data_IF_110350430470
#
_entry.id   IF_110350430470
#
_cell.length_a   1.000
_cell.length_b   1.000
_cell.length_c   1.000
_cell.angle_alpha   90.00
_cell.angle_beta   90.00
_cell.angle_gamma   90.00
#
_symmetry.space_group_name_H-M   'P 1'
#
loop_
_entity.id
_entity.type
_entity.pdbx_description
1 polymer ?
#
# COMPACT_ATOMS: atom_id res chain seq x y z
N UNK A 1 -3.40 23.85 5.94
CA UNK A 1 -2.35 23.07 5.65
C UNK A 1 -0.96 23.19 5.62
N UNK A 2 0.21 24.42 5.26
CA UNK A 2 0.78 25.24 4.78
C UNK A 2 1.35 25.93 6.39
N UNK A 3 0.46 26.69 7.05
CA UNK A 3 0.15 27.12 8.48
C UNK A 3 0.98 25.90 9.78
N UNK A 4 -0.30 24.87 9.42
CA UNK A 4 0.24 24.40 10.46
C UNK A 4 1.39 23.07 10.27
N UNK A 5 2.02 22.87 8.65
CA UNK A 5 3.22 21.62 8.71
C UNK A 5 4.49 22.91 8.81
N UNK A 6 4.02 24.71 8.42
CA UNK A 6 5.24 25.64 9.32
C UNK A 6 5.71 25.33 11.01
N UNK A 7 4.07 25.14 11.30
CA UNK A 7 4.25 24.92 13.33
C UNK A 7 5.08 23.94 13.47
N UNK A 8 4.90 22.76 12.91
CA UNK A 8 5.19 21.48 12.91
C UNK A 8 6.87 21.45 12.73
N UNK A 9 7.07 21.68 11.83
CA UNK A 9 8.88 22.53 11.18
C UNK A 9 9.27 23.00 12.62
N UNK A 10 8.85 24.70 12.64
CA UNK A 10 9.16 25.08 14.19
C UNK A 10 9.74 24.18 14.72
N UNK A 11 8.53 23.15 15.62
CA UNK A 11 8.73 22.43 16.49
C UNK A 11 9.61 21.31 16.36
N UNK A 12 10.02 20.68 15.54
CA UNK A 12 10.78 20.04 14.82
C UNK A 12 12.27 20.75 15.05
N UNK A 13 12.73 21.42 14.31
CA UNK A 13 13.75 22.45 14.65
C UNK A 13 13.65 23.03 15.89
N UNK A 14 13.31 23.67 16.73
CA UNK A 14 13.37 23.59 18.10
C UNK A 14 13.73 22.57 18.70
N UNK A 15 13.42 21.59 18.50
CA UNK A 15 13.48 20.40 19.49
C UNK A 15 14.93 19.61 19.13
N UNK A 16 15.58 20.46 18.14
CA UNK A 16 16.93 19.43 17.83
C UNK A 16 17.93 20.61 18.31
N UNK A 17 17.74 22.11 18.26
CA UNK A 17 18.34 23.37 18.59
C UNK A 17 18.66 22.89 20.25
N UNK A 18 17.40 22.60 21.24
CA UNK A 18 17.64 22.68 22.32
C UNK A 18 18.21 21.19 23.02
N UNK A 19 18.39 20.33 22.16
CA UNK A 19 18.86 19.02 22.76
C UNK A 19 20.15 19.02 22.69
N UNK A 20 21.36 17.97 24.01
CA UNK A 20 22.37 18.24 23.72
C UNK A 20 22.89 17.52 22.71
N UNK A 21 24.49 18.09 22.14
CA UNK A 21 24.37 17.52 20.76
C UNK A 21 25.17 16.21 21.13
N UNK A 22 25.31 15.88 22.13
CA UNK A 22 26.07 14.33 23.08
C UNK A 22 25.08 13.60 22.97
N UNK A 23 23.78 14.34 23.16
CA UNK A 23 22.44 13.55 23.41
C UNK A 23 21.67 13.16 21.86
N UNK A 24 22.09 14.23 20.97
CA UNK A 24 21.44 13.68 19.47
C UNK A 24 22.22 12.42 19.21
N UNK A 25 23.81 12.83 19.07
CA UNK A 25 24.61 11.67 18.34
C UNK A 25 24.82 9.97 19.12
N UNK A 26 24.31 9.85 20.20
CA UNK A 26 24.01 9.03 21.66
C UNK A 26 22.56 8.59 20.88
N UNK A 27 20.91 8.86 20.72
CA UNK A 27 20.61 8.91 19.85
C UNK A 27 20.47 8.06 18.75
N UNK A 28 21.55 8.83 17.94
CA UNK A 28 21.60 8.14 16.65
C UNK A 28 22.54 7.23 16.49
N UNK A 29 23.42 7.09 17.36
CA UNK A 29 23.95 5.70 17.27
C UNK A 29 23.80 4.16 18.14
N UNK A 30 22.53 4.46 18.97
CA UNK A 30 21.92 3.89 19.49
C UNK A 30 20.48 3.38 18.38
N UNK A 31 20.07 4.21 17.75
CA UNK A 31 19.25 3.89 16.67
C UNK A 31 19.98 3.30 15.37
N UNK A 32 21.23 3.55 14.91
CA UNK A 32 22.33 2.69 13.76
C UNK A 32 22.44 1.52 14.72
N UNK A 33 22.35 1.16 15.84
CA UNK A 33 23.07 -0.31 16.19
C UNK A 33 22.00 -1.47 16.51
N UNK A 34 20.62 -0.83 16.60
CA UNK A 34 19.74 -1.42 16.95
C UNK A 34 18.50 -1.38 15.93
N UNK A 35 18.77 -0.83 14.85
CA UNK A 35 17.51 -0.60 13.98
C UNK A 35 17.12 -2.15 13.13
N UNK A 36 18.42 -2.96 13.03
CA UNK A 36 17.66 -3.76 12.43
C UNK A 36 16.64 -5.11 13.62
N UNK A 37 17.18 -5.59 15.09
CA UNK A 37 16.56 -5.94 15.82
C UNK A 37 15.72 -5.31 15.80
N UNK A 38 15.75 -4.49 16.03
CA UNK A 38 13.44 -3.56 16.32
C UNK A 38 13.03 -3.72 15.48
N UNK A 39 13.14 -3.33 14.27
CA UNK A 39 12.51 -3.20 12.90
C UNK A 39 11.93 -4.55 12.65
N UNK A 40 12.78 -6.36 13.07
CA UNK A 40 12.63 -7.35 12.85
C UNK A 40 11.32 -7.71 13.99
N UNK A 41 11.54 -7.43 15.02
CA UNK A 41 10.79 -7.21 16.48
C UNK A 41 9.25 -6.65 15.53
N UNK A 42 9.38 -5.48 15.28
CA UNK A 42 8.44 -4.38 14.89
C UNK A 42 7.78 -5.30 13.81
N UNK A 43 7.96 -5.98 13.22
CA UNK A 43 7.00 -6.99 11.58
C UNK A 43 6.51 -7.82 12.68
N UNK A 44 7.07 -8.64 13.49
CA UNK A 44 6.47 -9.62 14.19
C UNK A 44 5.42 -9.02 14.95
N UNK A 45 5.53 -8.08 15.64
CA UNK A 45 4.48 -7.15 16.73
C UNK A 45 3.24 -7.29 15.45
N UNK A 46 3.32 -6.43 14.42
CA UNK A 46 2.77 -5.52 13.81
C UNK A 46 1.54 -7.14 12.92
N UNK A 47 2.29 -7.81 12.72
CA UNK A 47 1.51 -8.80 11.64
C UNK A 47 1.01 -10.31 12.37
N UNK A 48 0.99 -10.02 13.83
CA UNK A 48 0.46 -10.46 14.47
C UNK A 48 -1.25 -10.09 14.23
N UNK A 49 -1.45 -9.24 14.38
CA UNK A 49 -3.02 -8.11 13.62
C UNK A 49 -3.37 -8.70 12.53
N UNK A 50 -4.07 -9.15 11.94
CA UNK A 50 -5.19 -10.02 10.63
C UNK A 50 -4.75 -9.27 10.14
N UNK A 51 -5.30 -7.35 10.34
CA UNK A 51 -5.37 -6.35 8.98
C UNK A 51 -4.48 -5.92 8.79
N UNK A 52 -3.04 -5.90 9.46
CA UNK A 52 -1.94 -5.81 9.01
C UNK A 52 -1.37 -7.08 8.23
N UNK A 53 -1.58 -7.71 8.23
CA UNK A 53 -1.34 -9.14 7.52
C UNK A 53 -1.30 -9.13 6.14
N UNK A 54 -2.81 -8.41 6.05
CA UNK A 54 -3.25 -8.34 4.35
C UNK A 54 -2.38 -7.25 3.48
N UNK A 55 -1.45 -7.01 4.08
CA UNK A 55 -1.12 -5.94 3.17
C UNK A 55 0.66 -6.34 3.31
N UNK A 56 1.27 -7.82 3.67
CA UNK A 56 2.56 -8.06 3.83
C UNK A 56 2.29 -9.44 3.01
N UNK A 57 2.35 -9.81 1.98
CA UNK A 57 1.70 -10.88 1.43
C UNK A 57 3.13 -12.00 0.76
N UNK A 58 4.44 -11.47 0.85
CA UNK A 58 5.51 -11.87 -0.20
C UNK A 58 6.54 -11.60 0.93
N UNK A 59 7.86 -12.48 1.30
CA UNK A 59 9.16 -12.25 1.55
C UNK A 59 9.68 -11.16 1.25
N UNK A 60 10.10 -10.94 -0.33
CA UNK A 60 10.24 -9.85 -0.77
C UNK A 60 9.90 -8.66 -0.31
N UNK A 61 8.30 -8.30 -0.30
CA UNK A 61 7.65 -6.85 -0.13
C UNK A 61 8.35 -6.78 1.71
N UNK A 62 8.29 -7.92 2.60
CA UNK A 62 8.28 -8.13 3.96
C UNK A 62 10.14 -7.35 3.89
N UNK A 63 10.93 -8.19 2.98
CA UNK A 63 12.58 -7.10 3.20
C UNK A 63 12.85 -5.73 2.65
N UNK A 64 11.87 -5.40 2.05
CA UNK A 64 11.59 -3.75 1.07
C UNK A 64 11.19 -3.06 2.41
N UNK A 65 10.21 -3.63 3.04
CA UNK A 65 9.35 -2.34 4.62
C UNK A 65 10.60 -2.85 5.46
N UNK A 66 11.37 -3.71 5.75
CA UNK A 66 12.13 -3.98 7.28
C UNK A 66 12.93 -3.02 6.39
N UNK A 67 13.53 -2.49 5.35
CA UNK A 67 14.89 -1.76 4.94
C UNK A 67 14.25 -0.29 4.96
N UNK A 68 13.10 -0.06 4.68
CA UNK A 68 12.87 1.20 4.55
C UNK A 68 12.40 1.64 5.59
N UNK A 69 11.47 0.65 7.10
CA UNK A 69 11.57 1.10 7.75
C UNK A 69 13.12 1.47 9.24
N UNK A 70 13.81 0.61 8.68
CA UNK A 70 15.37 0.97 9.19
C UNK A 70 16.22 1.77 9.11
N UNK A 71 15.69 2.27 7.49
CA UNK A 71 16.17 3.66 7.34
C UNK A 71 15.27 4.82 7.77
N UNK A 72 14.18 4.67 8.25
CA UNK A 72 13.22 6.05 7.99
C UNK A 72 13.73 5.87 10.03
N UNK A 73 13.95 5.06 10.80
CA UNK A 73 14.10 5.22 12.04
C UNK A 73 15.62 5.71 12.25
N UNK A 74 16.53 5.59 11.76
CA UNK A 74 17.98 5.98 11.71
C UNK A 74 18.06 7.83 11.33
N UNK A 75 17.14 8.05 10.10
CA UNK A 75 17.10 9.43 9.49
C UNK A 75 16.13 10.25 10.34
N UNK A 76 15.05 9.73 10.91
CA UNK A 76 14.31 10.50 11.71
C UNK A 76 15.57 10.83 13.10
N UNK A 77 16.08 9.91 13.78
CA UNK A 77 16.59 10.18 15.14
C UNK A 77 17.56 10.98 14.82
N UNK A 78 18.97 10.63 13.23
CA UNK A 78 19.62 11.81 13.15
C UNK A 78 19.49 12.85 12.56
N UNK A 79 18.46 13.47 12.08
CA UNK A 79 17.50 14.36 11.44
C UNK A 79 18.60 15.59 12.22
N UNK A 80 19.42 16.54 11.43
CA UNK A 80 19.78 17.84 11.73
C UNK A 80 18.80 19.00 11.46
N UNK A 81 19.21 20.19 12.09
CA UNK A 81 18.06 21.24 11.56
C UNK A 81 18.07 21.16 9.80
N UNK A 82 19.10 21.70 9.45
CA UNK A 82 18.80 21.40 7.49
C UNK A 82 18.17 20.82 6.98
N UNK A 83 17.83 19.45 7.63
CA UNK A 83 17.38 18.32 7.08
C UNK A 83 15.71 18.40 7.11
N UNK A 84 15.51 18.96 8.07
CA UNK A 84 13.84 18.82 8.93
C UNK A 84 13.15 18.88 7.69
N UNK A 85 13.03 19.76 6.99
CA UNK A 85 12.03 20.29 5.38
C UNK A 85 12.18 18.88 4.54
N UNK A 86 12.97 18.33 4.48
CA UNK A 86 13.53 16.84 3.52
C UNK A 86 12.71 15.70 4.83
N UNK A 87 13.15 15.23 5.98
CA UNK A 87 12.26 14.77 6.54
C UNK A 87 10.89 14.86 6.47
N UNK A 88 10.54 15.97 6.55
CA UNK A 88 9.03 16.54 6.36
C UNK A 88 8.16 15.95 5.43
N UNK A 89 9.00 16.09 4.17
CA UNK A 89 8.24 15.72 2.83
C UNK A 89 8.70 13.87 2.86
N UNK A 90 9.59 13.29 3.30
CA UNK A 90 9.57 12.07 3.58
C UNK A 90 8.44 11.30 4.24
N UNK A 91 7.86 12.15 4.98
CA UNK A 91 6.78 11.62 6.17
C UNK A 91 5.77 11.80 5.06
N UNK A 92 5.28 12.94 4.07
CA UNK A 92 4.31 13.41 3.47
C UNK A 92 4.26 11.98 2.37
N UNK A 93 5.34 11.84 1.60
CA UNK A 93 5.50 10.68 0.81
C UNK A 93 5.39 9.31 1.56
N UNK A 94 5.65 9.06 2.35
CA UNK A 94 5.28 8.15 3.15
C UNK A 94 3.71 7.93 3.64
N UNK A 95 3.26 9.01 4.25
CA UNK A 95 1.45 9.05 3.83
C UNK A 95 0.45 8.82 2.57
N UNK A 96 1.54 9.71 1.61
CA UNK A 96 0.59 8.79 0.31
C UNK A 96 0.79 7.65 -0.20
N UNK A 97 1.76 6.99 -0.04
CA UNK A 97 1.67 5.40 -0.06
C UNK A 97 1.04 4.77 0.87
N UNK A 98 1.15 4.89 2.10
CA UNK A 98 -0.25 3.78 2.83
C UNK A 98 -1.34 4.74 2.62
N UNK A 99 -2.07 5.68 1.98
CA UNK A 99 -2.61 6.05 1.80
C UNK A 99 -3.55 4.89 0.02
N UNK A 100 -2.43 5.47 -0.40
CA UNK A 100 -2.85 4.91 -2.29
C UNK A 100 -3.20 3.45 -1.62
N UNK A 101 -2.28 2.31 -0.69
CA UNK A 101 -2.41 0.78 -0.63
C UNK A 101 -3.23 0.82 0.54
N UNK A 102 -4.17 1.11 0.71
CA UNK A 102 -5.31 1.04 1.52
C UNK A 102 -4.87 1.07 2.99
N UNK A 103 -3.88 0.80 3.99
CA UNK A 103 -3.38 0.93 4.94
C UNK A 103 -4.08 2.12 5.77
N UNK A 104 -4.84 1.76 6.66
CA UNK A 104 -5.61 2.45 7.91
C UNK A 104 -4.40 3.76 8.65
N UNK A 105 -4.83 4.35 8.41
CA UNK A 105 -4.29 5.58 9.73
C UNK A 105 -4.36 4.83 11.07
N UNK A 106 -5.40 4.14 11.51
CA UNK A 106 -5.37 3.53 12.96
C UNK A 106 -3.97 2.44 13.14
N UNK A 107 -3.78 1.50 11.64
CA UNK A 107 -2.51 1.15 11.72
C UNK A 107 -1.62 1.63 11.59
N UNK A 108 -1.03 2.71 11.00
CA UNK A 108 0.42 3.45 11.15
C UNK A 108 0.38 4.31 12.60
N UNK A 109 -0.78 4.63 13.28
CA UNK A 109 -1.02 4.90 14.44
C UNK A 109 -0.35 3.86 15.69
N UNK A 110 -0.54 3.04 15.36
CA UNK A 110 -0.31 1.57 16.10
C UNK A 110 1.10 1.25 16.10
N UNK A 111 1.18 1.27 14.16
CA UNK A 111 3.33 1.07 14.26
C UNK A 111 4.18 2.07 15.19
N UNK A 112 3.72 3.46 14.78
CA UNK A 112 4.16 4.18 15.81
C UNK A 112 4.39 3.94 17.47
N UNK A 113 2.90 3.48 18.02
CA UNK A 113 3.20 3.18 19.33
C UNK A 113 3.76 1.92 19.38
N UNK A 114 4.05 1.12 18.91
CA UNK A 114 5.27 -0.23 18.86
C UNK A 114 5.90 0.06 18.66
N UNK A 115 6.27 0.82 18.18
CA UNK A 115 8.03 1.14 17.88
C UNK A 115 8.29 2.16 18.99
N UNK A 116 7.58 3.12 19.53
CA UNK A 116 8.17 3.64 20.64
C UNK A 116 8.67 2.46 21.89
N UNK A 117 7.49 1.45 22.13
CA UNK A 117 7.47 0.74 23.17
C UNK A 117 8.82 -0.18 22.86
N UNK A 118 9.07 -0.18 21.64
CA UNK A 118 10.02 -1.09 21.42
C UNK A 118 11.36 -0.42 22.05
N UNK A 119 11.66 0.76 21.38
CA UNK A 119 12.97 1.73 21.66
C UNK A 119 13.16 2.13 23.05
N UNK A 120 11.83 1.92 23.80
CA UNK A 120 12.14 2.00 25.30
C UNK A 120 13.32 1.09 26.18
N UNK A 121 13.16 -0.12 26.05
CA UNK A 121 13.86 -1.14 26.42
C UNK A 121 15.51 -1.24 26.28
N UNK A 122 15.37 -0.24 24.64
CA UNK A 122 17.07 -0.19 24.02
C UNK A 122 17.88 1.11 24.86
N UNK A 123 17.09 1.88 25.23
CA UNK A 123 17.25 3.01 25.60
C UNK A 123 17.80 3.14 27.51
N UNK A 124 16.77 2.32 27.80
CA UNK A 124 17.00 2.06 29.59
C UNK A 124 17.79 0.74 29.73
N UNK A 125 18.25 -0.16 29.03
CA UNK A 125 19.41 -1.02 28.92
C UNK A 125 20.65 -0.60 28.63
N UNK A 126 20.78 0.69 28.03
CA UNK A 126 22.34 1.19 27.50
C UNK A 126 23.23 1.27 28.95
N UNK A 127 24.40 1.52 28.43
CA UNK A 127 25.55 1.86 29.56
C UNK A 127 25.39 3.06 30.06
N UNK A 128 24.63 3.98 29.78
CA UNK A 128 24.50 5.56 30.00
C UNK A 128 24.09 5.79 31.34
N UNK A 129 23.69 7.09 32.24
CA UNK A 129 23.53 7.00 32.98
C UNK A 129 22.42 7.36 33.27
N UNK A 130 21.12 7.58 34.18
CA UNK A 130 19.56 7.95 33.87
C UNK A 130 19.01 8.67 32.96
N UNK A 131 19.98 10.22 33.67
CA UNK A 131 19.57 10.76 33.03
C UNK A 131 20.04 11.15 31.75
N UNK A 132 20.93 10.99 30.95
CA UNK A 132 21.28 10.98 30.10
C UNK A 132 20.38 10.22 29.43
N UNK A 133 19.72 8.98 29.76
CA UNK A 133 18.60 7.89 29.29
C UNK A 133 17.71 8.66 29.15
N UNK A 134 17.09 9.59 29.72
CA UNK A 134 15.64 10.47 29.91
C UNK A 134 16.08 11.52 29.34
N UNK A 135 17.11 11.58 28.75
CA UNK A 135 17.07 12.95 27.42
C UNK A 135 17.38 12.05 26.29
N UNK A 136 18.02 11.26 25.87
CA UNK A 136 17.65 10.42 24.81
C UNK A 136 16.36 9.67 24.49
N UNK A 137 15.56 9.14 25.84
CA UNK A 137 14.29 9.20 25.36
C UNK A 137 13.43 10.23 25.31
N UNK A 138 13.60 11.09 25.55
CA UNK A 138 12.78 12.52 25.52
C UNK A 138 12.93 13.23 23.71
N UNK A 139 13.97 13.10 23.55
CA UNK A 139 14.71 13.65 22.05
C UNK A 139 13.78 12.67 20.99
N UNK A 140 14.00 11.08 21.19
CA UNK A 140 13.81 9.88 20.84
C UNK A 140 12.21 9.96 20.22
N UNK A 141 11.41 9.91 21.32
CA UNK A 141 10.17 9.99 21.42
C UNK A 141 9.54 11.69 20.78
N UNK A 142 9.99 12.46 20.88
CA UNK A 142 9.09 13.67 20.49
C UNK A 142 9.71 14.12 18.94
N UNK A 143 10.83 13.00 18.42
CA UNK A 143 10.86 13.37 17.19
C UNK A 143 10.23 12.52 16.33
N UNK A 144 9.83 11.22 16.68
CA UNK A 144 8.69 10.16 16.12
C UNK A 144 7.53 10.81 16.27
N UNK A 145 7.12 11.33 17.17
CA UNK A 145 5.84 12.03 17.27
C UNK A 145 5.64 13.26 16.63
N UNK A 146 6.62 14.11 15.93
CA UNK A 146 6.53 15.03 14.82
C UNK A 146 6.51 14.72 13.91
N UNK A 147 7.40 13.28 13.62
CA UNK A 147 7.33 12.86 12.07
C UNK A 147 5.79 11.71 11.93
N UNK A 148 4.99 11.28 13.26
CA UNK A 148 3.63 10.61 13.39
C UNK A 148 2.88 11.89 13.11
N UNK A 149 3.01 13.05 13.14
CA UNK A 149 2.03 14.26 13.35
C UNK A 149 1.86 14.73 11.82
N UNK A 150 3.24 14.84 11.24
CA UNK A 150 3.60 15.16 9.61
C UNK A 150 2.66 13.94 8.84
N UNK A 151 3.21 12.84 9.38
CA UNK A 151 2.03 11.89 8.68
C UNK A 151 0.72 11.84 8.12
N UNK A 152 0.54 11.65 9.90
CA UNK A 152 -0.96 11.40 9.79
C UNK A 152 -1.63 12.53 8.95
N UNK A 153 -1.11 13.76 9.20
CA UNK A 153 -1.70 15.16 8.61
C UNK A 153 -2.17 14.91 7.38
N UNK A 154 -0.87 14.79 6.73
CA UNK A 154 -0.74 13.85 4.98
C UNK A 154 -1.95 13.33 4.78
N UNK A 155 -1.76 12.28 5.64
CA UNK A 155 -2.52 10.96 5.32
C UNK A 155 -4.28 10.89 5.37
N UNK A 156 -5.07 12.32 6.14
CA UNK A 156 -5.97 12.75 6.14
C UNK A 156 -6.27 13.49 5.01
N UNK A 157 -5.67 14.66 4.75
CA UNK A 157 -5.49 15.03 3.45
C UNK A 157 -5.61 14.26 1.68
N UNK A 158 -4.78 13.07 2.22
CA UNK A 158 -4.21 12.48 0.95
C UNK A 158 -5.56 11.48 0.70
N UNK A 159 -5.88 10.98 2.07
CA UNK A 159 -8.01 10.60 2.40
C UNK A 159 -8.75 11.34 2.13
N UNK A 160 -9.21 12.55 2.32
CA UNK A 160 -10.04 13.28 1.51
C UNK A 160 -9.95 13.93 0.12
N UNK A 161 -8.53 13.97 -0.50
CA UNK A 161 -8.10 14.32 -1.60
C UNK A 161 -8.76 12.90 -2.73
N UNK A 162 -8.38 12.02 -2.07
CA UNK A 162 -8.53 10.57 -3.11
C UNK A 162 -10.15 10.62 -2.49
N UNK A 163 -11.13 10.81 -2.04
CA UNK A 163 -12.39 10.62 -2.01
C UNK A 163 -13.07 11.43 -2.37
N UNK A 164 -12.59 13.05 -2.62
CA UNK A 164 -12.90 13.99 -3.54
C UNK A 164 -12.99 13.84 -4.73
N UNK A 165 -11.30 13.12 -5.10
CA UNK A 165 -10.74 12.79 -6.83
C UNK A 165 -11.61 11.84 -7.11
N UNK A 166 -11.95 10.58 -6.07
CA UNK A 166 -13.10 9.93 -6.44
C UNK A 166 -14.34 9.77 -6.38
N UNK A 167 -14.99 10.79 -6.10
CA UNK A 167 -16.14 11.68 -6.09
C UNK A 167 -16.28 12.47 -7.63
N UNK A 168 -15.10 13.00 -7.47
CA UNK A 168 -15.23 14.18 -8.78
C UNK A 168 -14.69 12.85 -9.88
N UNK A 169 -13.86 12.17 -9.77
CA UNK A 169 -13.54 11.01 -11.01
C UNK A 169 -14.74 10.36 -11.60
N UNK A 170 -15.51 9.89 -9.84
CA UNK A 170 -16.34 8.78 -10.19
C UNK A 170 -17.63 9.55 -11.10
N UNK A 171 -18.06 10.82 -10.76
CA UNK A 171 -18.58 11.73 -11.73
C UNK A 171 -18.30 12.05 -12.91
N UNK A 172 -16.81 12.16 -13.26
CA UNK A 172 -16.26 12.69 -14.25
C UNK A 172 -15.69 11.57 -15.51
N UNK A 173 -15.32 10.05 -14.83
CA UNK A 173 -14.94 9.24 -15.41
C UNK A 173 -16.38 8.12 -15.98
N UNK A 174 -17.10 8.32 -15.22
CA UNK A 174 -18.50 7.70 -15.15
C UNK A 174 -18.82 8.55 -16.87
N UNK A 175 -18.97 9.63 -17.07
CA UNK A 175 -19.23 10.43 -18.13
C UNK A 175 -18.40 10.44 -19.72
N UNK A 176 -17.14 10.12 -19.41
CA UNK A 176 -16.61 10.13 -20.81
C UNK A 176 -15.77 8.97 -21.13
N UNK A 177 -15.14 8.48 -20.26
CA UNK A 177 -14.49 7.15 -20.31
C UNK A 177 -14.65 5.40 -19.73
N UNK A 178 -15.77 5.23 -19.23
CA UNK A 178 -15.67 4.49 -18.55
C UNK A 178 -15.61 2.55 -20.36
N UNK A 179 -15.87 3.31 -21.22
CA UNK A 179 -15.62 2.40 -22.69
C UNK A 179 -14.01 2.52 -22.44
N UNK A 180 -13.37 3.33 -22.12
CA UNK A 180 -11.75 3.33 -22.28
C UNK A 180 -11.03 2.84 -21.36
N UNK A 181 -11.65 2.69 -20.04
CA UNK A 181 -11.42 2.06 -18.81
C UNK A 181 -11.40 0.88 -19.21
N UNK A 182 -12.81 0.57 -19.47
CA UNK A 182 -12.89 -1.13 -20.50
C UNK A 182 -12.15 -1.92 -21.21
N UNK A 183 -12.22 -1.18 -22.07
CA UNK A 183 -10.97 -1.21 -22.93
C UNK A 183 -9.73 -1.62 -22.63
N UNK A 184 -9.59 -0.77 -21.67
CA UNK A 184 -7.66 -0.24 -21.00
C UNK A 184 -7.76 -1.79 -20.03
N UNK A 185 -7.97 -1.96 -19.22
CA UNK A 185 -8.70 -3.27 -18.02
C UNK A 185 -8.29 -4.31 -18.98
N UNK A 186 -9.29 -4.48 -20.45
CA UNK A 186 -8.96 -5.63 -20.86
C UNK A 186 -7.77 -5.72 -21.53
N UNK A 187 -7.33 -5.09 -22.35
CA UNK A 187 -6.04 -5.05 -23.20
C UNK A 187 -5.03 -5.59 -21.82
N UNK A 188 -4.93 -5.04 -20.38
CA UNK A 188 -3.99 -5.54 -18.87
C UNK A 188 -4.19 -6.80 -18.94
N UNK A 189 -5.03 -6.93 -18.94
CA UNK A 189 -5.40 -8.86 -18.81
C UNK A 189 -4.58 -9.74 -19.68
N UNK A 190 -5.36 -9.10 -21.17
CA UNK A 190 -4.63 -9.88 -22.23
C UNK A 190 -3.20 -9.85 -22.18
N UNK A 191 -2.51 -8.94 -21.78
CA UNK A 191 -0.88 -8.54 -21.90
C UNK A 191 -0.42 -9.78 -20.79
N UNK A 192 -1.64 -9.58 -19.75
CA UNK A 192 -0.40 -10.32 -19.18
C UNK A 192 -0.86 -11.88 -19.15
N UNK A 193 -1.53 -13.10 -19.65
CA UNK A 193 -1.90 -13.74 -20.55
C UNK A 193 -1.02 -14.28 -21.34
N UNK A 194 -0.62 -12.73 -22.67
CA UNK A 194 0.47 -13.06 -23.34
C UNK A 194 1.46 -13.17 -23.12
N UNK A 195 2.14 -12.95 -21.67
CA UNK A 195 3.69 -12.68 -21.35
C UNK A 195 3.93 -14.35 -20.45
N UNK A 196 2.56 -14.26 -20.46
CA UNK A 196 2.29 -16.32 -19.52
C UNK A 196 2.65 -16.96 -20.38
N UNK A 197 1.92 -16.84 -21.34
CA UNK A 197 2.17 -17.72 -22.51
C UNK A 197 3.42 -18.00 -23.36
N UNK A 198 3.44 -16.94 -23.28
CA UNK A 198 5.13 -16.57 -24.25
C UNK A 198 6.37 -17.73 -23.52
N UNK A 199 6.18 -17.22 -22.14
CA UNK A 199 7.00 -18.21 -21.28
C UNK A 199 6.72 -19.45 -21.43
N UNK A 200 5.57 -20.17 -21.45
CA UNK A 200 4.97 -21.73 -20.92
C UNK A 200 5.71 -22.44 -22.25
N UNK A 201 5.32 -21.31 -23.57
CA UNK A 201 5.89 -22.02 -25.08
C UNK A 201 7.18 -21.92 -24.73
N UNK A 202 8.35 -21.18 -24.67
CA UNK A 202 9.22 -21.22 -24.52
C UNK A 202 9.89 -21.98 -23.62
N UNK A 203 9.36 -23.01 -22.69
CA UNK A 203 9.66 -23.88 -21.69
C UNK A 203 10.41 -22.93 -20.49
N UNK A 204 10.06 -21.92 -20.57
CA UNK A 204 10.69 -20.93 -19.89
C UNK A 204 9.91 -20.88 -18.08
N UNK A 205 10.83 -20.89 -16.75
CA UNK A 205 10.14 -20.94 -15.66
C UNK A 205 9.48 -19.94 -15.24
N UNK A 206 7.96 -20.07 -14.92
CA UNK A 206 6.66 -19.07 -14.50
C UNK A 206 7.10 -18.87 -13.25
N UNK A 207 8.09 -19.28 -12.55
CA UNK A 207 8.91 -18.77 -11.30
C UNK A 207 8.86 -16.90 -10.86
N UNK A 208 9.39 -16.46 -11.71
CA UNK A 208 9.47 -14.84 -11.68
C UNK A 208 8.14 -14.41 -12.25
N UNK A 209 7.32 -15.24 -13.07
CA UNK A 209 6.10 -14.37 -13.05
C UNK A 209 4.89 -13.97 -11.83
N UNK A 210 4.02 -13.08 -11.66
CA UNK A 210 3.67 -12.32 -11.36
C UNK A 210 2.21 -13.20 -11.14
N UNK A 211 1.68 -13.83 -10.28
CA UNK A 211 0.19 -14.45 -9.83
C UNK A 211 -1.05 -12.94 -11.12
N UNK A 212 -2.41 -13.58 -10.94
CA UNK A 212 -3.40 -12.69 -11.61
C UNK A 212 -3.50 -11.51 -11.06
N UNK A 213 -3.34 -11.86 -9.67
CA UNK A 213 -3.94 -10.92 -8.73
C UNK A 213 -2.91 -9.44 -8.57
N UNK A 214 -1.45 -10.02 -8.77
CA UNK A 214 -0.47 -9.15 -8.77
C UNK A 214 -0.73 -8.81 -10.11
N UNK A 215 -0.77 -8.51 -11.47
CA UNK A 215 -1.29 -8.17 -12.36
C UNK A 215 -1.75 -6.36 -12.34
N UNK A 216 -1.24 -6.01 -13.25
CA UNK A 216 -1.68 -4.59 -13.48
C UNK A 216 -3.21 -4.91 -13.49
N UNK A 217 -4.15 -5.56 -14.32
CA UNK A 217 -5.80 -5.69 -13.73
C UNK A 217 -5.89 -6.01 -12.65
N UNK A 218 -5.41 -6.96 -11.71
CA UNK A 218 -5.65 -7.86 -10.71
C UNK A 218 -5.40 -6.44 -9.63
N UNK A 219 -4.44 -5.43 -9.39
CA UNK A 219 -4.04 -4.39 -8.67
C UNK A 219 -5.47 -3.19 -9.03
N UNK A 220 -5.35 -3.12 -10.12
CA UNK A 220 -6.75 -2.09 -10.73
C UNK A 220 -7.57 -2.56 -9.68
N UNK A 221 -8.21 -4.04 -9.89
CA UNK A 221 -9.32 -3.99 -9.66
C UNK A 221 -9.32 -4.24 -7.98
N UNK A 222 -8.41 -4.91 -7.24
CA UNK A 222 -8.74 -4.78 -5.84
C UNK A 222 -8.28 -3.51 -5.27
N UNK A 223 -7.76 -2.36 -6.13
CA UNK A 223 -7.87 -1.18 -5.14
C UNK A 223 -8.90 -0.26 -6.08
N UNK A 224 -9.45 -0.25 -7.09
CA UNK A 224 -10.20 0.49 -7.45
C UNK A 224 -11.66 -0.04 -8.20
N UNK A 225 -11.34 -1.23 -9.49
CA UNK A 225 -12.38 -1.72 -9.73
C UNK A 225 -13.85 -2.49 -8.40
N UNK A 226 -13.32 -2.51 -7.60
CA UNK A 226 -14.06 -3.68 -6.35
C UNK A 226 -14.76 -2.31 -5.36
N UNK A 227 -14.18 -0.73 -5.73
CA UNK A 227 -14.85 -0.20 -4.93
C UNK A 227 -15.83 0.86 -6.38
N UNK A 228 -15.38 1.25 -7.34
CA UNK A 228 -16.44 1.26 -8.68
C UNK A 228 -17.51 0.22 -8.15
N UNK A 229 -17.22 -0.93 -8.58
CA UNK A 229 -18.27 -1.85 -8.48
C UNK A 229 -18.90 -2.22 -7.16
N UNK A 230 -18.61 -1.35 -6.02
CA UNK A 230 -19.74 -1.64 -5.12
C UNK A 230 -21.20 -2.02 -5.03
N UNK A 231 -21.55 -3.25 -3.91
CA UNK A 231 -22.60 -3.61 -4.60
C UNK A 231 -23.25 -4.53 -5.35
N UNK A 232 -22.19 -4.42 -6.71
CA UNK A 232 -22.42 -5.23 -7.76
C UNK A 232 -22.06 -6.98 -7.35
N UNK A 233 -22.83 -7.84 -7.65
CA UNK A 233 -22.65 -9.61 -7.39
C UNK A 233 -21.51 -9.60 -8.16
N UNK A 234 -21.55 -8.85 -9.64
CA UNK A 234 -20.42 -10.11 -9.92
C UNK A 234 -19.12 -9.15 -9.73
N UNK A 235 -18.78 -8.44 -9.64
CA UNK A 235 -17.73 -7.64 -8.93
C UNK A 235 -16.84 -9.18 -7.87
N UNK A 236 -17.77 -9.38 -6.84
CA UNK A 236 -17.40 -10.29 -5.69
C UNK A 236 -16.98 -11.86 -6.45
N UNK A 237 -17.61 -11.98 -7.33
CA UNK A 237 -17.33 -13.03 -8.76
C UNK A 237 -16.34 -13.04 -9.31
N UNK A 238 -15.91 -12.02 -9.80
CA UNK A 238 -14.11 -11.44 -10.14
C UNK A 238 -13.16 -11.32 -9.32
N UNK A 239 -13.65 -11.15 -8.25
CA UNK A 239 -12.06 -11.30 -6.87
C UNK A 239 -12.05 -12.59 -6.93
N UNK A 240 -13.38 -13.74 -6.69
CA UNK A 240 -13.29 -15.25 -6.82
C UNK A 240 -12.16 -15.86 -7.60
N UNK A 241 -12.76 -15.52 -9.02
CA UNK A 241 -11.97 -16.30 -10.02
C UNK A 241 -10.55 -15.60 -10.07
N UNK A 242 -10.10 -14.47 -9.50
CA UNK A 242 -8.63 -14.40 -9.52
C UNK A 242 -7.81 -15.06 -8.07
N UNK A 243 -8.62 -15.29 -6.95
CA UNK A 243 -7.75 -15.93 -5.95
C UNK A 243 -7.78 -17.21 -6.36
N UNK A 244 -8.73 -18.39 -6.89
CA UNK A 244 -8.75 -19.17 -7.36
C UNK A 244 -7.74 -20.21 -8.60
N UNK A 245 -7.66 -18.67 -9.50
CA UNK A 245 -6.65 -18.65 -10.30
C UNK A 245 -5.09 -18.89 -9.73
N UNK A 246 -4.94 -18.05 -8.58
CA UNK A 246 -3.70 -17.75 -7.57
C UNK A 246 -3.54 -18.45 -7.24
N UNK A 247 -4.24 -19.09 -6.78
CA UNK A 247 -4.06 -20.46 -5.64
C UNK A 247 -3.40 -21.43 -6.85
N UNK A 248 -4.35 -21.63 -8.03
CA UNK A 248 -3.49 -22.97 -9.20
C UNK A 248 -2.02 -22.11 -9.46
N UNK A 249 -2.45 -21.17 -9.87
CA UNK A 249 -0.88 -20.53 -10.03
C UNK A 249 0.45 -20.93 -9.40
N UNK A 250 0.13 -20.67 -7.99
CA UNK A 250 0.89 -20.87 -7.07
C UNK A 250 1.21 -22.36 -6.48
N UNK A 251 0.07 -23.02 -6.27
CA UNK A 251 1.05 -24.66 -6.91
C UNK A 251 1.60 -24.89 -7.71
N UNK A 252 1.16 -25.06 -8.97
CA UNK A 252 2.27 -24.94 -10.38
C UNK A 252 3.40 -24.50 -10.13
N UNK A 253 3.58 -23.24 -9.55
CA UNK A 253 4.82 -22.63 -9.29
C UNK A 253 6.12 -22.82 -8.28
N UNK A 254 5.12 -23.87 -7.12
CA UNK A 254 5.67 -24.37 -5.83
C UNK A 254 6.79 -25.68 -6.64
N UNK A 255 5.73 -26.56 -7.20
CA UNK A 255 5.84 -27.53 -7.89
C UNK A 255 7.02 -28.23 -8.34
N UNK A 256 8.21 -26.98 -8.55
CA UNK A 256 9.14 -26.83 -9.00
C UNK A 256 9.33 -27.93 -10.64
N UNK A 257 8.18 -28.56 -10.90
CA UNK A 257 8.71 -29.31 -12.13
C UNK A 257 7.84 -28.82 -13.18
N UNK A 258 7.51 -27.43 -13.13
CA UNK A 258 7.18 -26.66 -13.89
C UNK A 258 5.80 -27.58 -15.00
N UNK A 259 5.52 -26.73 -15.69
CA UNK A 259 4.61 -27.02 -16.76
C UNK A 259 5.55 -28.46 -18.25
N UNK A 260 6.22 -28.80 -17.57
CA UNK A 260 6.91 -29.56 -18.42
C UNK A 260 6.04 -30.77 -18.85
N UNK A 261 5.66 -31.81 -17.96
CA UNK A 261 4.18 -32.51 -18.18
C UNK A 261 3.43 -31.61 -19.83
N UNK A 262 3.25 -32.55 -20.82
CA UNK A 262 2.27 -31.72 -21.64
C UNK A 262 0.89 -32.08 -21.36
N UNK A 263 0.42 -33.08 -20.29
CA UNK A 263 -1.43 -32.94 -19.88
C UNK A 263 -1.49 -31.89 -18.80
N UNK A 264 -0.78 -31.13 -17.96
CA UNK A 264 -0.49 -30.27 -17.05
C UNK A 264 -0.75 -29.31 -17.46
N UNK A 265 0.21 -28.78 -18.60
CA UNK A 265 0.20 -27.83 -19.05
C UNK A 265 -1.26 -27.23 -20.27
N UNK A 266 -1.39 -28.23 -20.52
CA UNK A 266 -3.04 -28.26 -21.26
C UNK A 266 -3.71 -27.71 -20.24
N UNK A 267 -4.07 -28.48 -19.23
CA UNK A 267 -4.97 -28.58 -18.49
C UNK A 267 -4.60 -26.82 -17.85
N UNK A 268 -3.79 -26.35 -17.07
CA UNK A 268 -3.22 -25.01 -16.50
C UNK A 268 -3.58 -24.00 -18.09
N UNK A 269 -3.26 -24.31 -18.93
CA UNK A 269 -3.73 -23.20 -20.34
C UNK A 269 -5.35 -23.16 -20.12
N UNK A 270 -5.81 -24.22 -20.68
CA UNK A 270 -7.42 -24.12 -20.30
C UNK A 270 -8.31 -23.23 -19.10
N UNK A 271 -7.46 -24.14 -17.96
CA UNK A 271 -8.05 -23.27 -16.70
C UNK A 271 -7.92 -21.69 -17.10
N UNK A 272 -6.85 -21.13 -17.07
CA UNK A 272 -6.09 -19.92 -17.43
C UNK A 272 -7.15 -19.57 -18.11
N UNK A 273 -7.25 -19.93 -19.99
CA UNK A 273 -8.16 -19.04 -20.74
C UNK A 273 -9.49 -19.19 -20.11
N UNK A 274 -10.00 -20.11 -19.69
CA UNK A 274 -11.13 -20.01 -19.13
C UNK A 274 -11.99 -18.78 -18.04
N UNK A 275 -10.40 -19.26 -17.43
CA UNK A 275 -10.78 -17.57 -16.12
C UNK A 275 -10.64 -16.36 -16.30
N UNK A 276 -9.41 -16.30 -17.50
CA UNK A 276 -9.74 -14.72 -18.33
C UNK A 276 -10.76 -14.36 -18.79
N UNK A 277 -11.41 -15.41 -20.12
CA UNK A 277 -12.99 -15.43 -20.55
C UNK A 277 -14.28 -14.96 -19.88
N UNK A 278 -14.05 -16.00 -18.55
CA UNK A 278 -15.32 -15.17 -17.77
C UNK A 278 -14.89 -13.86 -16.99
N UNK A 279 -13.87 -13.73 -16.50
CA UNK A 279 -13.47 -12.55 -15.89
C UNK A 279 -13.66 -10.77 -16.50
N UNK A 280 -13.56 -10.98 -18.23
CA UNK A 280 -13.84 -10.20 -19.17
C UNK A 280 -15.13 -9.74 -19.40
N UNK A 281 -15.93 -11.20 -19.49
CA UNK A 281 -17.36 -11.13 -19.90
C UNK A 281 -18.17 -10.45 -18.52
N UNK A 282 -17.64 -10.99 -17.07
CA UNK A 282 -18.13 -10.36 -15.63
C UNK A 282 -17.79 -8.50 -15.84
N UNK A 283 -16.57 -8.23 -16.49
CA UNK A 283 -16.32 -6.80 -16.41
C UNK A 283 -16.71 -6.09 -17.51
N UNK A 284 -16.89 -6.33 -18.59
CA UNK A 284 -18.13 -6.03 -19.63
C UNK A 284 -19.49 -5.27 -18.82
N UNK A 285 -19.92 -6.86 -17.91
CA UNK A 285 -21.19 -6.42 -17.63
C UNK A 285 -21.10 -5.76 -16.32
N UNK A 286 -20.20 -5.55 -15.59
CA UNK A 286 -19.59 -4.57 -14.87
C UNK A 286 -20.14 -2.87 -15.51
N UNK A 287 -19.46 -3.18 -16.64
CA UNK A 287 -19.50 -1.63 -17.19
C UNK A 287 -20.41 -1.36 -17.79
N UNK A 288 -21.60 -2.42 -18.59
CA UNK A 288 -22.54 -1.86 -19.02
C UNK A 288 -23.91 -1.59 -17.88
N UNK A 289 -23.49 -2.11 -16.78
CA UNK A 289 -24.41 -2.28 -15.97
C UNK A 289 -24.40 -0.73 -14.98
N UNK A 290 -22.94 -0.40 -14.77
CA UNK A 290 -22.52 1.04 -14.47
C UNK A 290 -23.68 2.27 -15.41
N UNK A 291 -23.54 1.92 -16.57
CA UNK A 291 -23.69 3.21 -17.61
C UNK A 291 -24.97 3.09 -18.36
N UNK A 292 -26.05 2.20 -17.83
CA UNK A 292 -27.07 1.99 -17.78
C UNK A 292 -27.63 2.59 -16.85
N UNK A 293 -27.47 2.56 -15.26
CA UNK A 293 -27.67 3.72 -14.58
C UNK A 293 -27.73 4.75 -14.79
N UNK A 294 -26.58 5.58 -15.72
CA UNK A 294 -26.34 7.33 -15.77
C UNK A 294 -27.16 7.17 -16.64
N UNK A 295 -27.71 6.70 -17.25
CA UNK A 295 -28.67 7.62 -18.50
C UNK A 295 -30.17 7.86 -18.14
N UNK A 296 -30.08 7.13 -16.45
CA UNK A 296 -31.56 7.73 -15.69
C UNK A 296 -31.41 8.87 -14.95
N UNK A 297 -30.30 9.74 -14.62
CA UNK A 297 -29.88 10.89 -13.75
C UNK A 297 -29.16 12.10 -14.80
N UNK A 298 -29.76 13.04 -14.15
CA UNK A 298 -28.78 14.55 -14.99
C UNK A 298 -27.60 15.04 -14.40
N UNK A 299 -27.08 15.36 -14.88
CA UNK A 299 -25.30 15.28 -14.53
C UNK A 299 -25.17 16.11 -13.45
N UNK A 300 -25.77 17.48 -14.32
CA UNK A 300 -25.39 18.78 -13.50
C UNK A 300 -26.82 19.15 -12.38
N UNK A 301 -27.90 18.15 -12.39
CA UNK A 301 -28.66 18.36 -11.37
C UNK A 301 -29.29 17.72 -10.41
N UNK A 302 -28.43 16.35 -10.48
CA UNK A 302 -28.75 15.16 -9.95
C UNK A 302 -30.38 14.53 -9.59
N UNK A 303 -31.19 15.38 -10.53
CA UNK A 303 -32.54 14.85 -11.13
C UNK A 303 -32.93 13.50 -12.04
N UNK A 304 -33.82 13.35 -11.78
CA UNK A 304 -34.36 12.00 -12.86
C UNK A 304 -34.13 12.39 -14.01
N UNK A 305 -33.31 12.75 -15.27
CA UNK A 305 -34.01 12.50 -16.63
C UNK A 305 -35.18 12.63 -16.75
N UNK A 306 -35.83 13.48 -17.64
CA UNK A 306 -37.49 13.47 -18.05
C UNK A 306 -38.00 12.66 -19.08
N UNK A 307 -36.84 11.69 -19.58
CA UNK A 307 -37.02 10.23 -20.40
C UNK A 307 -36.98 9.27 -19.57
N UNK A 308 -37.70 9.53 -18.23
CA UNK A 308 -37.81 8.14 -17.04
C UNK A 308 -38.95 8.95 -15.91
N UNK A 309 -39.81 9.81 -16.62
CA UNK A 309 -40.99 10.17 -16.25
C UNK A 309 -41.84 10.15 -16.77
#
# INVERSE_FOLDING_TARGET
METYLQTVKEEWVKLINETDPDVHRLATELARDNATPLVAEFYRVVLADPSAAEFLTTEQVERQLQEALRRWLIDVLSCRVEQVEEQMRAQQRAADVHARIGISVDLVEMGFRVLKKLLLPVITTSAHSPEVKLHIYHYAINSIDLAMEVMSRAYVFSENNAAKEDENYRIFSLMENAEEEKERQTAALLSWEMVLLYKITLNSSIGNSLPLGQSEFGLWFSHKGRHYFSGIAEAGHISRLIQEFDDLFNEVRLSGQGLSDKAQRDKFLQRMRNTLSQIITLLRELFDEVSRHEVGVDVLTRLLNRRFL
#
